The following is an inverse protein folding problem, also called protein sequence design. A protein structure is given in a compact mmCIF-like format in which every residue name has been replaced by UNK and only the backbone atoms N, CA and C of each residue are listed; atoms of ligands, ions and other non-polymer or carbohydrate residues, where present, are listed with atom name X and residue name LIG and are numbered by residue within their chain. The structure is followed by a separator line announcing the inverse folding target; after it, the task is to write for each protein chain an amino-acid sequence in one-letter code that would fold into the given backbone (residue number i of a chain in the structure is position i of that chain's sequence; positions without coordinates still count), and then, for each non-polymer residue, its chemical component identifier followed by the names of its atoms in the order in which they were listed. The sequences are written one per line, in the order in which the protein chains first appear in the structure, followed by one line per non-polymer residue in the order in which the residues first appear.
data_IF_302092351872
#
_entry.id   IF_302092351872
#
_cell.length_a   1.000
_cell.length_b   1.000
_cell.length_c   1.000
_cell.angle_alpha   90.00
_cell.angle_beta   90.00
_cell.angle_gamma   90.00
#
_symmetry.space_group_name_H-M   'P 1'
#
loop_
_entity.id
_entity.type
_entity.pdbx_description
1 polymer ?
#
# COMPACT_ATOMS: atom_id res chain seq x y z
N UNK A 1 40.07 -14.88 43.91
CA UNK A 1 38.62 -13.58 44.03
C UNK A 1 38.20 -12.95 43.23
N UNK A 2 38.73 -13.16 41.91
CA UNK A 2 38.41 -12.46 40.95
C UNK A 2 37.50 -12.49 39.57
N UNK A 3 36.91 -13.45 39.53
CA UNK A 3 36.12 -14.41 38.95
C UNK A 3 34.26 -13.77 38.98
N UNK A 4 33.65 -13.15 39.89
CA UNK A 4 32.56 -12.70 40.07
C UNK A 4 32.36 -11.31 39.11
N UNK A 5 33.23 -10.63 39.09
CA UNK A 5 33.07 -8.92 38.61
C UNK A 5 32.85 -8.85 37.11
N UNK A 6 33.01 -9.95 36.37
CA UNK A 6 32.71 -9.79 34.84
C UNK A 6 31.46 -10.06 34.43
N UNK A 7 30.74 -11.09 35.03
CA UNK A 7 29.50 -11.58 34.59
C UNK A 7 28.16 -10.21 34.63
N UNK A 8 28.19 -9.46 35.55
CA UNK A 8 26.95 -8.11 35.96
C UNK A 8 27.74 -7.28 35.15
N UNK A 9 29.38 -6.72 34.42
CA UNK A 9 29.32 -6.14 33.11
C UNK A 9 29.05 -6.33 31.76
N UNK A 10 28.61 -7.90 31.80
CA UNK A 10 29.02 -8.26 30.30
C UNK A 10 27.29 -8.34 30.31
N UNK A 11 26.47 -8.45 31.46
CA UNK A 11 24.87 -8.88 31.63
C UNK A 11 24.76 -6.95 31.09
N UNK A 12 24.96 -6.16 31.71
CA UNK A 12 24.74 -4.91 31.70
C UNK A 12 25.31 -4.07 29.79
N UNK A 13 26.09 -4.73 29.28
CA UNK A 13 26.16 -4.43 28.34
C UNK A 13 25.83 -5.14 27.37
N UNK A 14 24.70 -6.04 27.26
CA UNK A 14 23.87 -6.90 26.82
C UNK A 14 22.62 -6.50 27.10
N UNK A 15 22.43 -6.05 27.87
CA UNK A 15 20.93 -4.70 28.50
C UNK A 15 20.86 -3.82 27.85
N UNK A 16 22.28 -2.80 27.76
CA UNK A 16 22.30 -1.48 27.37
C UNK A 16 22.38 -1.82 25.52
N UNK A 17 22.63 -2.90 25.03
CA UNK A 17 23.09 -2.97 23.20
C UNK A 17 21.09 -3.90 22.90
N UNK A 18 20.58 -4.09 24.02
CA UNK A 18 18.99 -4.40 23.78
C UNK A 18 18.19 -3.31 23.37
N UNK A 19 18.40 -2.10 23.98
CA UNK A 19 17.38 -1.27 23.95
C UNK A 19 17.12 -0.07 22.73
N UNK A 20 18.00 -0.61 21.43
CA UNK A 20 18.10 0.11 20.58
C UNK A 20 17.28 -0.72 19.43
N UNK A 21 15.73 -0.63 19.77
CA UNK A 21 15.24 -1.35 18.90
C UNK A 21 14.73 -0.39 18.00
N UNK A 22 14.98 0.35 17.42
CA UNK A 22 14.19 1.64 16.58
C UNK A 22 13.14 0.57 15.97
N UNK A 23 11.72 1.04 16.42
CA UNK A 23 10.52 0.15 15.60
C UNK A 23 10.35 0.42 14.73
N UNK A 24 10.97 -1.19 13.83
CA UNK A 24 11.45 -1.04 12.14
C UNK A 24 9.20 -0.66 11.75
N UNK A 25 9.59 0.15 10.73
CA UNK A 25 8.63 0.71 10.12
C UNK A 25 8.50 -0.35 9.13
N UNK A 26 6.96 -0.90 8.75
CA UNK A 26 6.94 -1.93 8.04
C UNK A 26 5.92 -1.10 6.60
N UNK A 27 6.29 -1.55 5.72
CA UNK A 27 5.51 -0.90 4.53
C UNK A 27 4.81 -1.76 3.41
N UNK A 28 3.97 -1.96 2.54
CA UNK A 28 3.48 -2.54 1.34
C UNK A 28 2.87 -3.75 1.67
N UNK A 29 2.21 -4.08 0.85
CA UNK A 29 1.79 -5.38 0.86
C UNK A 29 2.49 -6.50 0.99
N UNK A 30 3.72 -6.63 0.59
CA UNK A 30 5.15 -7.75 1.04
C UNK A 30 5.84 -7.25 2.33
N UNK A 31 5.04 -6.65 3.29
CA UNK A 31 5.62 -6.23 4.85
C UNK A 31 6.94 -6.06 4.84
N UNK A 32 7.35 -5.06 4.06
CA UNK A 32 9.10 -4.55 3.95
C UNK A 32 9.21 -3.75 4.89
N UNK A 33 10.65 -4.14 5.57
CA UNK A 33 10.72 -3.56 6.83
C UNK A 33 11.96 -2.27 6.39
N UNK A 34 11.35 -0.94 6.75
CA UNK A 34 11.85 0.07 6.43
C UNK A 34 13.42 0.66 7.50
N UNK A 35 14.19 0.60 6.73
CA UNK A 35 15.57 1.08 7.35
C UNK A 35 15.65 2.19 6.90
N UNK A 36 15.57 3.85 7.40
CA UNK A 36 15.98 5.10 6.58
C UNK A 36 14.57 5.63 5.50
N UNK A 37 15.13 5.69 4.42
CA UNK A 37 14.69 5.14 2.91
C UNK A 37 14.20 3.88 2.30
N UNK A 38 15.37 3.23 2.80
CA UNK A 38 15.31 1.69 1.81
C UNK A 38 14.93 0.61 2.38
N UNK A 39 14.44 -0.31 1.50
CA UNK A 39 13.74 -1.15 1.85
C UNK A 39 14.74 -2.80 1.10
N UNK A 40 15.01 -3.37 2.07
CA UNK A 40 15.78 -4.47 1.57
C UNK A 40 14.63 -5.69 0.95
N UNK A 41 14.77 -6.23 -0.42
CA UNK A 41 14.00 -7.00 -1.19
C UNK A 41 14.97 -8.23 -1.63
N UNK A 42 14.41 -9.83 -1.35
CA UNK A 42 15.48 -10.85 -1.59
C UNK A 42 14.26 -11.59 -2.65
N UNK A 43 15.64 -11.74 -4.12
CA UNK A 43 14.70 -12.37 -4.95
C UNK A 43 14.09 -13.76 -5.06
N UNK A 44 14.79 -14.85 -3.72
CA UNK A 44 14.27 -15.69 -3.05
C UNK A 44 13.06 -15.54 -2.51
N UNK A 45 12.36 -14.60 -1.90
CA UNK A 45 11.11 -14.15 -1.30
C UNK A 45 10.29 -13.30 -2.11
N UNK A 46 10.65 -12.78 -3.42
CA UNK A 46 9.49 -11.81 -4.34
C UNK A 46 10.48 -12.02 -5.50
N UNK A 47 9.27 -11.35 -6.00
CA UNK A 47 9.47 -11.32 -7.88
C UNK A 47 8.12 -11.12 -8.69
N UNK A 48 8.81 -10.64 -9.72
CA UNK A 48 7.88 -9.85 -10.32
C UNK A 48 6.83 -10.24 -11.47
N UNK A 49 5.37 -10.03 -11.00
CA UNK A 49 4.72 -11.06 -11.85
C UNK A 49 4.80 -10.26 -13.15
N UNK A 50 4.32 -11.29 -14.26
CA UNK A 50 4.37 -10.83 -15.07
C UNK A 50 3.28 -11.37 -16.39
N UNK A 51 2.25 -11.80 -15.69
CA UNK A 51 0.89 -12.86 -16.09
C UNK A 51 -0.15 -12.82 -14.95
N UNK A 52 -1.33 -13.37 -15.40
CA UNK A 52 -2.75 -13.76 -14.83
C UNK A 52 -2.06 -15.34 -13.87
N UNK A 53 -1.35 -15.69 -14.32
CA UNK A 53 -0.90 -17.03 -13.82
C UNK A 53 -0.06 -17.03 -12.53
N UNK A 54 0.62 -15.81 -12.88
CA UNK A 54 1.23 -15.52 -11.27
C UNK A 54 0.89 -15.15 -10.11
N UNK A 55 -0.53 -14.50 -10.53
CA UNK A 55 -1.40 -14.28 -9.43
C UNK A 55 -2.10 -15.17 -8.66
N UNK A 56 -2.51 -16.29 -9.27
CA UNK A 56 -2.67 -17.91 -8.95
C UNK A 56 -2.56 -17.77 -6.96
N UNK A 57 -1.40 -16.97 -6.82
CA UNK A 57 -1.32 -17.35 -4.88
C UNK A 57 -1.56 -16.07 -4.14
N UNK A 58 -1.34 -14.69 -5.18
CA UNK A 58 -1.87 -13.58 -4.80
C UNK A 58 -2.98 -13.31 -4.36
N UNK A 59 -4.08 -13.52 -4.89
CA UNK A 59 -5.29 -12.65 -4.89
C UNK A 59 -5.88 -13.82 -3.95
N UNK A 60 -6.94 -13.15 -3.19
CA UNK A 60 -7.43 -13.56 -2.11
C UNK A 60 -6.82 -13.84 -0.61
N UNK A 61 -5.88 -13.35 -0.40
CA UNK A 61 -4.72 -13.56 0.60
C UNK A 61 -4.89 -11.64 1.52
N UNK A 62 -4.78 -11.96 3.03
CA UNK A 62 -4.67 -10.55 3.79
C UNK A 62 -4.27 -9.89 2.93
N UNK A 63 -4.88 -8.71 2.80
CA UNK A 63 -4.95 -6.91 2.37
C UNK A 63 -4.72 -7.06 1.16
N UNK A 64 -4.11 -8.59 -0.04
CA UNK A 64 -4.40 -8.39 -1.10
C UNK A 64 -5.07 -7.64 -2.31
N UNK A 65 -5.12 -6.85 -3.42
CA UNK A 65 -6.03 -6.49 -4.12
C UNK A 65 -6.88 -7.28 -4.91
N UNK A 66 -7.65 -7.45 -5.33
CA UNK A 66 -8.24 -7.95 -6.50
C UNK A 66 -7.44 -7.78 -7.82
N UNK A 67 -6.13 -7.91 -8.34
CA UNK A 67 -5.37 -8.02 -9.36
C UNK A 67 -5.70 -8.77 -10.50
N UNK A 68 -5.84 -8.19 -11.84
CA UNK A 68 -5.56 -8.70 -13.16
C UNK A 68 -4.62 -8.14 -13.87
N UNK A 69 -4.16 -8.71 -14.85
CA UNK A 69 -3.22 -8.65 -16.00
C UNK A 69 -4.56 -8.82 -17.30
N UNK A 70 -4.79 -7.03 -17.70
CA UNK A 70 -5.57 -7.75 -19.11
C UNK A 70 -4.67 -7.56 -20.34
N UNK A 71 -5.27 -7.45 -21.65
CA UNK A 71 -4.93 -8.42 -22.78
C UNK A 71 -3.68 -7.31 -23.17
N UNK A 72 -3.64 -6.17 -22.56
CA UNK A 72 -2.40 -5.27 -23.11
C UNK A 72 -1.53 -5.71 -21.73
N UNK A 73 -1.49 -6.36 -21.09
CA UNK A 73 -0.49 -6.77 -19.88
C UNK A 73 -0.68 -5.31 -18.95
N UNK A 74 -1.83 -4.84 -18.80
CA UNK A 74 -1.68 -3.36 -18.27
C UNK A 74 -2.45 -3.95 -17.01
N UNK A 75 -2.15 -3.32 -15.27
CA UNK A 75 -2.65 -3.89 -13.87
C UNK A 75 -3.86 -2.86 -13.63
N UNK A 76 -4.47 -4.24 -13.75
CA UNK A 76 -6.24 -3.85 -13.41
C UNK A 76 -6.34 -3.94 -11.59
N UNK A 77 -6.45 -3.41 -10.84
CA UNK A 77 -7.28 -3.19 -9.51
C UNK A 77 -8.77 -3.11 -9.53
N UNK A 78 -9.49 -3.84 -9.07
CA UNK A 78 -10.86 -3.76 -9.15
C UNK A 78 -11.25 -3.24 -7.39
N UNK A 79 -11.75 -1.98 -7.54
CA UNK A 79 -12.23 -1.63 -6.13
C UNK A 79 -13.41 -1.90 -5.45
N UNK A 80 -14.43 -2.74 -6.40
CA UNK A 80 -15.11 -3.30 -6.07
C UNK A 80 -15.43 -4.22 -5.05
N UNK A 81 -14.21 -5.15 -5.20
CA UNK A 81 -13.76 -6.30 -4.29
C UNK A 81 -13.41 -5.70 -2.93
N UNK A 82 -12.58 -4.60 -2.92
CA UNK A 82 -12.20 -4.46 -1.57
C UNK A 82 -12.51 -3.18 -1.27
N UNK A 83 -14.00 -2.68 -1.72
CA UNK A 83 -14.66 -1.69 -0.93
C UNK A 83 -14.56 -1.47 0.66
N UNK A 84 -15.09 -2.67 1.13
CA UNK A 84 -15.33 -3.12 2.71
C UNK A 84 -13.45 -3.05 3.72
N UNK A 85 -12.56 -3.72 3.12
CA UNK A 85 -12.01 -4.17 3.84
C UNK A 85 -10.32 -3.28 3.15
N UNK A 86 -10.37 -2.41 1.81
CA UNK A 86 -9.03 -2.11 1.64
C UNK A 86 -8.38 -3.03 0.90
N UNK A 87 -7.36 -2.66 -0.01
CA UNK A 87 -6.18 -3.77 0.00
C UNK A 87 -4.71 -2.99 -0.41
N UNK A 88 -3.55 -3.34 -0.58
CA UNK A 88 -2.21 -2.80 -0.85
C UNK A 88 -1.85 -3.72 -2.27
N UNK A 89 -1.10 -2.37 -2.97
CA UNK A 89 -0.49 -4.03 -4.37
C UNK A 89 1.17 -2.77 -3.62
N UNK A 90 1.75 -3.52 -4.40
CA UNK A 90 3.44 -3.46 -3.83
C UNK A 90 3.72 -2.86 -5.88
N UNK A 91 4.69 -1.65 -6.23
CA UNK A 91 4.74 -1.67 -7.30
C UNK A 91 6.59 -1.15 -7.38
N UNK A 92 7.18 -1.95 -8.24
CA UNK A 92 8.33 -1.02 -8.61
C UNK A 92 8.71 -0.61 -10.09
N UNK A 93 8.98 0.24 -9.48
CA UNK A 93 9.83 1.23 -10.74
C UNK A 93 10.89 1.85 -10.96
N UNK A 94 10.90 2.48 -12.03
CA UNK A 94 12.40 3.18 -12.72
C UNK A 94 13.15 4.46 -12.70
N UNK A 95 12.22 5.27 -11.93
CA UNK A 95 11.89 6.65 -11.83
C UNK A 95 12.08 7.25 -10.45
N UNK A 96 13.45 8.76 -10.75
CA UNK A 96 14.40 8.85 -10.20
C UNK A 96 13.58 10.31 -9.31
N UNK A 97 12.44 11.04 -10.23
CA UNK A 97 11.31 10.97 -9.56
C UNK A 97 10.21 10.72 -9.07
N UNK A 98 9.37 11.25 -7.92
CA UNK A 98 8.33 10.44 -8.13
C UNK A 98 7.00 10.67 -9.43
N UNK A 99 5.98 9.89 -9.43
CA UNK A 99 5.14 9.56 -10.35
C UNK A 99 4.02 8.45 -9.65
N UNK A 100 3.13 9.28 -10.28
CA UNK A 100 1.70 7.71 -10.11
C UNK A 100 1.05 8.00 -11.39
N UNK A 101 0.46 6.97 -12.43
CA UNK A 101 -0.19 7.48 -12.89
C UNK A 101 -1.44 5.95 -13.14
N UNK A 102 -2.46 6.42 -13.67
CA UNK A 102 -3.29 4.99 -13.89
C UNK A 102 -4.23 5.91 -14.15
N UNK A 103 -4.83 5.08 -15.47
CA UNK A 103 -6.82 5.54 -15.33
C UNK A 103 -7.64 5.01 -14.54
N UNK A 104 -8.29 6.18 -14.17
CA UNK A 104 -9.71 5.65 -13.01
C UNK A 104 -10.83 5.43 -14.32
N UNK A 105 -11.59 4.41 -14.14
CA UNK A 105 -12.30 3.66 -15.06
C UNK A 105 -14.03 3.39 -14.10
N UNK A 106 -14.94 4.28 -14.50
CA UNK A 106 -16.31 3.91 -13.74
C UNK A 106 -17.08 3.08 -14.96
N UNK A 107 -17.94 2.12 -15.03
CA UNK A 107 -18.81 1.46 -15.57
C UNK A 107 -20.33 0.62 -14.95
N UNK A 108 -20.97 0.30 -15.78
CA UNK A 108 -22.48 -0.84 -15.74
C UNK A 108 -22.63 -1.21 -16.56
N UNK A 109 -21.79 -2.42 -16.39
CA UNK A 109 -22.12 -4.12 -16.87
C UNK A 109 -22.85 -3.98 -17.90
N UNK A 110 -22.49 -3.39 -19.18
CA UNK A 110 -23.23 -2.84 -20.33
C UNK A 110 -24.71 -1.91 -20.37
N UNK A 111 -24.84 -1.86 -19.30
CA UNK A 111 -25.97 -0.50 -18.70
C UNK A 111 -25.47 0.92 -18.61
N UNK A 112 -26.62 1.92 -19.30
CA UNK A 112 -26.33 3.12 -18.61
C UNK A 112 -25.59 3.52 -17.29
N UNK A 113 -24.81 4.65 -17.69
CA UNK A 113 -24.61 5.60 -15.97
C UNK A 113 -25.44 5.69 -15.31
N UNK A 114 -26.65 6.59 -15.63
CA UNK A 114 -27.57 6.85 -14.78
C UNK A 114 -28.05 5.85 -14.41
N UNK A 115 -27.94 4.42 -14.65
CA UNK A 115 -28.49 3.47 -13.36
C UNK A 115 -27.67 2.92 -12.46
N UNK A 116 -26.33 3.62 -12.16
CA UNK A 116 -25.71 3.40 -10.97
C UNK A 116 -24.66 4.46 -10.18
N UNK A 117 -24.74 5.83 -11.15
CA UNK A 117 -24.72 7.35 -10.98
C UNK A 117 -25.60 7.67 -9.98
N UNK A 118 -25.27 9.11 -9.38
CA UNK A 118 -26.63 9.64 -8.90
C UNK A 118 -26.18 11.19 -9.27
N UNK A 119 -27.43 12.14 -9.15
CA UNK A 119 -27.20 13.45 -9.50
C UNK A 119 -26.30 14.69 -8.23
N UNK A 120 -25.95 15.12 -9.02
CA UNK A 120 -24.95 16.25 -7.98
C UNK A 120 -25.92 16.69 -7.54
N UNK A 121 -25.76 17.41 -6.18
CA UNK A 121 -24.23 17.71 -5.63
C UNK A 121 -23.83 16.67 -4.78
N UNK A 122 -25.07 15.22 -4.71
CA UNK A 122 -24.93 14.34 -3.46
C UNK A 122 -23.80 13.05 -4.78
N UNK A 123 -23.94 13.39 -6.12
CA UNK A 123 -23.72 12.69 -6.87
C UNK A 123 -22.39 11.74 -6.72
N UNK A 124 -21.22 12.85 -6.50
CA UNK A 124 -19.66 12.69 -6.22
C UNK A 124 -19.52 11.46 -4.79
N UNK A 125 -20.04 12.02 -3.85
CA UNK A 125 -19.96 11.23 -2.69
C UNK A 125 -20.21 10.08 -2.49
N UNK A 126 -21.72 9.47 -3.62
CA UNK A 126 -22.21 8.39 -3.81
C UNK A 126 -21.20 7.37 -4.44
N UNK A 127 -20.16 7.63 -5.55
CA UNK A 127 -18.91 7.20 -6.00
C UNK A 127 -17.61 7.46 -5.75
N UNK A 128 -17.47 7.87 -3.80
CA UNK A 128 -15.70 8.16 -4.13
C UNK A 128 -15.14 6.91 -4.13
N UNK A 129 -14.09 6.85 -4.17
CA UNK A 129 -13.06 5.87 -4.40
C UNK A 129 -11.83 6.64 -3.40
N UNK A 130 -11.71 6.33 -1.89
CA UNK A 130 -10.37 6.78 -1.57
C UNK A 130 -9.29 5.83 -1.96
N UNK A 131 -8.17 6.59 -1.72
CA UNK A 131 -6.50 5.65 -1.82
C UNK A 131 -5.56 6.28 -1.62
N UNK A 132 -4.43 5.55 -0.94
CA UNK A 132 -3.36 6.46 -0.45
C UNK A 132 -2.25 6.09 -0.83
N UNK A 133 -1.21 6.24 -0.80
CA UNK A 133 0.05 5.80 -1.58
C UNK A 133 1.39 5.65 -0.89
N UNK A 134 2.33 5.32 -0.49
CA UNK A 134 3.85 5.62 0.38
C UNK A 134 3.73 5.45 1.71
N UNK A 135 2.62 5.52 2.39
CA UNK A 135 1.86 5.59 3.52
C UNK A 135 2.65 3.80 4.42
N UNK A 136 2.85 4.12 5.45
CA UNK A 136 3.02 2.67 5.81
C UNK A 136 2.22 1.72 6.48
N UNK A 137 2.04 0.77 7.06
CA UNK A 137 1.40 -0.18 7.28
C UNK A 137 0.33 0.22 8.84
N UNK A 138 0.90 0.52 9.76
CA UNK A 138 0.20 1.02 10.80
C UNK A 138 -0.74 2.16 10.61
N UNK A 139 -0.44 3.48 9.49
CA UNK A 139 -1.36 3.84 9.23
C UNK A 139 -2.47 3.49 8.00
N UNK A 140 -2.19 2.69 7.34
CA UNK A 140 -2.90 1.85 6.56
C UNK A 140 -4.19 1.36 7.11
N UNK A 141 -3.69 0.32 8.62
CA UNK A 141 -4.61 0.26 9.33
C UNK A 141 -5.35 0.74 10.13
N UNK A 142 -4.87 2.29 10.67
CA UNK A 142 -6.05 2.88 11.17
C UNK A 142 -6.77 3.88 10.11
N UNK A 143 -6.46 4.00 9.14
CA UNK A 143 -7.30 4.53 7.67
C UNK A 143 -8.56 3.64 7.34
N UNK A 144 -8.46 2.09 7.42
CA UNK A 144 -9.49 1.03 7.55
C UNK A 144 -10.43 1.24 8.82
N UNK A 145 -9.85 1.94 9.68
CA UNK A 145 -11.02 2.21 10.96
C UNK A 145 -12.18 3.09 10.32
N UNK A 146 -11.49 3.62 9.34
CA UNK A 146 -12.73 4.88 9.03
C UNK A 146 -12.22 6.05 9.16
N UNK A 147 -13.10 7.28 9.41
CA UNK A 147 -12.86 8.64 9.33
C UNK A 147 -12.21 8.87 10.98
N UNK A 148 -10.86 9.19 10.36
CA UNK A 148 -9.88 9.46 11.89
C UNK A 148 -10.83 10.51 12.58
N UNK A 149 -10.66 10.81 14.06
CA UNK A 149 -10.97 11.39 15.08
C UNK A 149 -10.01 12.33 15.71
N UNK A 150 -8.55 12.64 15.02
CA UNK A 150 -7.73 13.67 15.20
C UNK A 150 -7.60 14.86 14.58
N UNK A 151 -8.55 16.29 14.98
CA UNK A 151 -8.66 17.22 14.97
C UNK A 151 -7.47 17.45 14.69
N UNK A 152 -6.98 17.89 13.35
CA UNK A 152 -6.28 18.59 12.72
C UNK A 152 -6.31 19.86 12.73
N UNK A 153 -6.09 21.14 12.85
CA UNK A 153 -5.86 22.62 12.77
C UNK A 153 -5.73 22.85 11.37
N UNK A 154 -6.55 23.08 10.16
CA UNK A 154 -6.11 23.39 9.34
C UNK A 154 -6.18 24.97 9.27
N UNK A 155 -5.15 25.67 8.84
CA UNK A 155 -5.12 26.99 9.35
C UNK A 155 -5.80 27.65 8.96
N UNK A 156 -7.47 27.56 8.36
CA UNK A 156 -8.29 28.57 8.35
C UNK A 156 -9.93 27.87 8.88
N UNK A 157 -9.70 28.22 10.33
CA UNK A 157 -10.87 27.55 11.03
C UNK A 157 -12.35 28.46 10.66
N UNK A 158 -11.92 29.55 9.26
CA UNK A 158 -13.12 30.29 9.21
C UNK A 158 -14.12 29.42 8.70
N UNK A 159 -12.85 29.25 7.30
CA UNK A 159 -13.27 28.21 6.01
C UNK A 159 -14.14 26.87 6.88
N UNK A 160 -13.78 26.46 8.01
CA UNK A 160 -14.29 24.72 8.32
C UNK A 160 -15.35 25.33 9.20
N UNK A 161 -15.54 26.11 10.08
CA UNK A 161 -16.32 26.14 11.14
C UNK A 161 -17.17 27.53 10.71
N UNK A 162 -17.48 28.63 9.94
CA UNK A 162 -18.40 28.92 9.77
C UNK A 162 -19.62 28.59 8.71
N UNK A 163 -19.37 27.11 8.01
CA UNK A 163 -20.30 26.34 8.25
C UNK A 163 -21.18 25.19 8.71
N UNK A 164 -20.17 24.93 10.03
CA UNK A 164 -20.71 23.99 10.84
C UNK A 164 -20.28 22.59 10.09
N UNK A 165 -19.32 22.82 9.65
CA UNK A 165 -18.53 21.32 9.02
C UNK A 165 -16.99 21.22 10.06
N UNK A 166 -17.15 20.35 9.95
CA UNK A 166 -15.69 19.56 10.54
C UNK A 166 -14.29 19.60 9.26
N UNK A 167 -13.00 19.81 9.68
CA UNK A 167 -12.08 19.97 8.96
C UNK A 167 -10.99 18.71 9.25
N UNK A 168 -10.06 17.87 7.89
CA UNK A 168 -9.42 16.62 8.91
C UNK A 168 -8.39 16.74 8.38
N UNK A 169 -7.08 15.83 9.16
CA UNK A 169 -6.23 15.35 8.14
C UNK A 169 -6.37 14.90 7.13
N UNK A 170 -5.58 15.82 6.55
CA UNK A 170 -5.75 15.06 4.57
C UNK A 170 -4.91 13.70 4.88
N UNK A 171 -5.28 12.61 4.85
CA UNK A 171 -4.60 11.25 5.13
C UNK A 171 -4.63 10.48 3.69
N UNK A 172 -5.20 10.97 2.86
CA UNK A 172 -4.93 10.08 1.04
C UNK A 172 -5.67 10.73 0.14
N UNK A 173 -6.12 10.50 -0.95
CA UNK A 173 -6.79 11.21 -1.82
C UNK A 173 -8.25 10.58 -2.57
N UNK A 174 -9.13 11.27 -2.75
CA UNK A 174 -10.19 10.06 -3.38
C UNK A 174 -10.67 11.12 -4.65
N UNK A 175 -11.29 10.14 -5.03
CA UNK A 175 -11.53 10.81 -6.64
C UNK A 175 -13.18 9.95 -6.88
N UNK A 176 -14.14 10.53 -7.48
CA UNK A 176 -15.25 10.56 -7.83
C UNK A 176 -16.26 10.68 -8.76
N UNK A 177 -17.31 10.09 -8.84
CA UNK A 177 -18.10 10.85 -10.03
C UNK A 177 -19.58 10.97 -9.60
N UNK A 178 -20.41 11.46 -10.34
CA UNK A 178 -21.50 12.04 -10.39
C UNK A 178 -22.12 12.33 -11.67
N UNK A 179 -22.93 12.97 -11.82
CA UNK A 179 -23.63 13.82 -13.31
C UNK A 179 -24.59 15.00 -12.82
N UNK A 180 -24.14 15.85 -14.24
CA UNK A 180 -25.41 16.57 -13.83
C UNK A 180 -25.90 17.27 -14.97
N UNK A 181 -27.44 17.16 -15.29
CA UNK A 181 -27.93 16.94 -16.54
C UNK A 181 -27.59 15.84 -17.42
N UNK A 182 -27.28 16.08 -18.19
CA UNK A 182 -26.41 14.82 -19.47
C UNK A 182 -25.02 14.34 -19.08
N UNK A 183 -24.50 15.25 -18.16
CA UNK A 183 -23.12 14.80 -18.63
C UNK A 183 -22.36 13.86 -17.04
N UNK A 184 -21.33 13.30 -17.26
CA UNK A 184 -20.57 12.90 -16.31
C UNK A 184 -19.55 14.03 -15.69
N UNK A 185 -19.96 14.20 -14.14
CA UNK A 185 -18.77 14.69 -13.73
C UNK A 185 -17.68 14.08 -12.62
N UNK A 186 -16.74 14.16 -12.91
CA UNK A 186 -15.34 13.58 -12.20
C UNK A 186 -15.28 14.64 -11.60
N UNK A 187 -14.96 14.24 -9.98
CA UNK A 187 -14.07 15.26 -8.96
C UNK A 187 -12.73 14.18 -8.53
N UNK A 188 -11.79 14.96 -7.60
CA UNK A 188 -11.05 14.83 -6.94
C UNK A 188 -10.43 15.39 -6.37
N UNK A 189 -10.37 15.07 -4.55
CA UNK A 189 -9.79 15.79 -4.10
C UNK A 189 -8.94 14.93 -2.54
N UNK A 190 -8.31 15.62 -1.52
CA UNK A 190 -7.87 14.90 0.03
C UNK A 190 -8.86 14.46 0.51
N UNK A 191 -8.56 13.10 1.46
CA UNK A 191 -9.71 12.90 2.11
C UNK A 191 -9.77 13.61 3.48
N UNK A 192 -11.17 14.04 3.64
CA UNK A 192 -11.37 14.96 4.43
C UNK A 192 -11.09 16.63 4.68
N UNK A 193 -11.29 16.58 2.91
CA UNK A 193 -11.44 18.23 2.30
C UNK A 193 -12.81 18.57 2.30
N UNK A 194 -13.37 19.78 2.79
CA UNK A 194 -14.65 19.77 2.45
C UNK A 194 -14.77 20.36 0.97
N UNK A 195 -14.11 21.01 0.39
CA UNK A 195 -14.36 21.55 -0.86
C UNK A 195 -14.26 20.83 -1.86
N UNK A 196 -14.96 20.40 -2.82
CA UNK A 196 -15.13 19.29 -4.07
C UNK A 196 -14.41 20.09 -4.77
N UNK A 197 -13.49 19.58 -5.69
CA UNK A 197 -13.08 20.05 -7.04
C UNK A 197 -13.62 19.24 -8.22
N UNK A 198 -15.10 19.43 -8.91
CA UNK A 198 -15.19 18.84 -9.95
C UNK A 198 -15.01 19.27 -11.22
N UNK A 199 -15.41 18.44 -12.04
CA UNK A 199 -15.54 19.02 -13.64
C UNK A 199 -16.65 18.39 -14.62
N UNK A 200 -16.96 19.09 -15.50
CA UNK A 200 -17.68 18.00 -16.01
C UNK A 200 -16.38 17.00 -17.67
N UNK A 201 -17.09 15.61 -17.63
CA UNK A 201 -16.48 14.98 -18.63
C UNK A 201 -17.13 15.26 -20.27
N UNK A 202 -15.97 15.72 -20.84
CA UNK A 202 -16.77 16.17 -22.18
C UNK A 202 -16.83 15.33 -23.39
N UNK A 203 -16.65 14.17 -23.24
CA UNK A 203 -17.33 12.92 -23.88
C UNK A 203 -18.25 11.91 -22.94
N UNK A 204 -18.15 12.04 -21.93
CA UNK A 204 -19.05 11.17 -21.12
C UNK A 204 -20.25 11.50 -20.65
N UNK A 205 -21.31 11.04 -21.38
CA UNK A 205 -23.02 11.11 -21.35
C UNK A 205 -23.50 10.03 -20.20
N UNK A 206 -24.55 10.74 -19.41
CA UNK A 206 -25.20 9.73 -18.35
C UNK A 206 -25.59 8.25 -19.20
N UNK A 207 -25.98 8.35 -20.86
CA UNK A 207 -26.18 7.25 -21.55
C UNK A 207 -25.07 6.36 -22.05
N UNK A 208 -23.87 6.69 -21.47
CA UNK A 208 -22.76 6.01 -22.12
C UNK A 208 -22.98 4.51 -21.09
N UNK A 209 -22.16 3.62 -20.98
CA UNK A 209 -21.75 2.52 -20.12
C UNK A 209 -20.73 2.97 -19.64
N UNK A 210 -19.81 3.83 -19.32
CA UNK A 210 -18.48 3.82 -18.80
C UNK A 210 -17.70 5.51 -18.99
N UNK A 211 -17.05 5.82 -18.21
CA UNK A 211 -16.57 6.94 -18.00
C UNK A 211 -15.28 6.69 -17.78
N UNK A 212 -13.67 7.36 -18.45
CA UNK A 212 -12.51 6.92 -17.91
C UNK A 212 -11.90 7.92 -17.87
N UNK A 213 -11.03 8.74 -17.02
CA UNK A 213 -9.88 9.77 -16.32
C UNK A 213 -8.61 9.39 -15.69
N UNK A 214 -7.62 9.72 -16.75
CA UNK A 214 -6.32 9.31 -16.47
C UNK A 214 -5.73 10.34 -15.14
N UNK A 215 -5.31 9.25 -14.14
CA UNK A 215 -4.68 10.68 -12.83
C UNK A 215 -3.33 10.29 -12.75
N UNK A 216 -3.05 11.61 -13.09
CA UNK A 216 -1.13 11.80 -12.58
C UNK A 216 -1.03 12.44 -11.29
N UNK A 217 0.01 11.96 -10.72
CA UNK A 217 0.33 12.52 -9.11
C UNK A 217 1.73 12.53 -9.15
N UNK A 218 2.68 13.73 -8.85
CA UNK A 218 4.07 13.53 -9.43
C UNK A 218 4.10 14.50 -8.39
N UNK A 219 5.69 14.72 -8.08
CA UNK A 219 6.89 15.53 -7.11
C UNK A 219 6.73 17.26 -7.60
N UNK A 220 6.39 17.37 -8.86
CA UNK A 220 6.81 19.04 -9.09
C UNK A 220 5.40 19.31 -9.16
N UNK A 221 4.33 19.08 -9.33
CA UNK A 221 3.37 19.40 -9.44
C UNK A 221 2.33 19.00 -7.99
N UNK A 222 2.08 19.70 -6.82
CA UNK A 222 1.47 19.09 -5.41
C UNK A 222 -0.30 19.11 -6.08
N UNK A 223 -0.62 17.85 -7.22
CA UNK A 223 -1.50 18.26 -7.67
C UNK A 223 -1.91 16.63 -8.58
N UNK A 224 -2.92 16.11 -8.29
CA UNK A 224 -3.06 15.19 -9.23
C UNK A 224 -3.98 15.88 -10.90
N UNK A 225 -3.54 15.37 -11.91
CA UNK A 225 -4.14 15.87 -13.14
C UNK A 225 -5.32 14.64 -13.59
N UNK A 226 -6.08 15.12 -14.28
CA UNK A 226 -7.21 14.59 -15.40
C UNK A 226 -6.88 14.88 -16.50
N UNK A 227 -6.42 13.76 -17.11
CA UNK A 227 -6.14 14.25 -18.13
C UNK A 227 -6.64 12.97 -19.59
N UNK A 228 -6.73 13.55 -20.68
CA UNK A 228 -6.76 14.91 -21.41
C UNK A 228 -8.12 14.93 -21.77
N UNK A 229 -9.08 15.60 -21.21
CA UNK A 229 -10.13 16.68 -21.98
C UNK A 229 -9.56 17.64 -22.96
N UNK A 230 -9.44 17.47 -24.17
CA UNK A 230 -9.86 18.58 -25.50
C UNK A 230 -10.14 19.77 -24.19
N UNK A 231 -9.12 20.86 -23.42
CA UNK A 231 -9.17 21.99 -23.22
C UNK A 231 -10.35 22.23 -22.43
N UNK A 232 -11.05 21.50 -21.43
CA UNK A 232 -11.99 21.63 -20.64
C UNK A 232 -11.85 21.42 -19.19
N UNK A 233 -11.28 20.32 -19.11
CA UNK A 233 -10.92 19.80 -17.51
C UNK A 233 -9.40 19.73 -17.03
N UNK A 234 -9.13 20.51 -15.92
CA UNK A 234 -8.20 20.09 -15.47
C UNK A 234 -8.47 20.47 -14.03
N UNK A 235 -8.55 19.39 -13.20
CA UNK A 235 -8.98 19.57 -11.77
C UNK A 235 -7.27 19.56 -10.97
N UNK A 236 -7.19 20.63 -10.10
CA UNK A 236 -5.92 21.10 -9.70
C UNK A 236 -6.25 21.84 -8.32
N UNK A 237 -5.36 21.58 -7.45
CA UNK A 237 -5.84 22.25 -6.12
C UNK A 237 -5.21 23.68 -6.23
N UNK A 238 -5.62 24.64 -7.24
CA UNK A 238 -5.34 26.15 -7.24
C UNK A 238 -5.72 26.45 -8.72
N UNK A 239 -6.87 25.38 -9.62
CA UNK A 239 -7.20 26.06 -10.49
C UNK A 239 -8.78 25.60 -9.61
N UNK A 240 -8.91 25.08 -8.41
CA UNK A 240 -10.00 24.79 -7.92
C UNK A 240 -10.53 26.16 -6.79
N UNK A 241 -11.67 26.22 -7.57
CA UNK A 241 -12.22 27.47 -6.89
C UNK A 241 -13.66 27.52 -6.20
N UNK A 242 -13.80 27.53 -5.07
CA UNK A 242 -13.01 27.81 -4.21
C UNK A 242 -11.47 27.25 -4.06
N UNK A 243 -10.54 27.73 -3.22
CA UNK A 243 -9.49 26.60 -3.07
C UNK A 243 -9.51 25.82 -1.46
N UNK A 244 -8.79 24.69 -1.90
CA UNK A 244 -8.93 23.53 -0.54
C UNK A 244 -8.64 24.07 0.25
N UNK A 245 -9.57 23.98 1.24
CA UNK A 245 -9.15 24.59 3.27
C UNK A 245 -8.32 24.20 3.58
N UNK A 246 -7.86 22.62 3.78
CA UNK A 246 -6.81 21.89 4.64
C UNK A 246 -5.88 22.01 3.73
N UNK A 247 -5.12 22.63 3.14
CA UNK A 247 -4.16 22.72 1.64
C UNK A 247 -3.21 24.33 2.44
N UNK A 248 -2.11 24.23 3.12
CA UNK A 248 -1.48 24.71 3.30
C UNK A 248 0.19 24.10 2.52
N UNK A 249 0.80 25.05 1.80
CA UNK A 249 2.16 23.96 0.95
C UNK A 249 2.91 23.19 2.01
N UNK A 250 3.19 23.74 3.04
CA UNK A 250 3.93 23.45 4.24
C UNK A 250 3.10 22.15 5.06
N UNK A 251 1.62 22.43 4.86
CA UNK A 251 1.03 21.59 5.44
C UNK A 251 1.16 19.45 4.32
N UNK A 252 0.72 20.18 3.27
CA UNK A 252 0.80 18.96 2.49
C UNK A 252 2.00 18.15 2.73
N UNK A 253 3.64 19.39 3.07
CA UNK A 253 4.76 18.53 3.16
C UNK A 253 5.04 17.79 4.56
N UNK A 254 4.04 17.88 5.59
CA UNK A 254 4.28 17.82 6.97
C UNK A 254 3.13 16.55 7.11
N UNK A 255 2.25 16.52 6.40
CA UNK A 255 0.80 15.55 6.78
C UNK A 255 1.10 14.33 5.45
N UNK A 256 2.53 13.89 5.20
CA UNK A 256 2.87 12.85 4.89
C UNK A 256 1.57 12.66 3.19
N UNK A 257 1.40 13.81 2.51
CA UNK A 257 1.20 13.53 1.43
C UNK A 257 2.30 13.59 0.07
N UNK A 258 3.57 13.77 1.08
CA UNK A 258 4.38 13.73 0.08
C UNK A 258 5.11 12.37 -0.34
N UNK A 259 5.22 12.38 -1.79
CA UNK A 259 4.91 11.03 -2.49
C UNK A 259 6.28 9.92 -1.71
N UNK A 260 6.71 8.91 -0.63
CA UNK A 260 6.82 8.60 -0.43
C UNK A 260 7.63 7.29 -1.85
N UNK A 261 8.45 6.93 -2.39
CA UNK A 261 9.22 5.71 -2.63
C UNK A 261 10.19 5.18 -2.00
N UNK A 262 10.35 3.96 -1.90
CA UNK A 262 11.54 3.68 -1.10
C UNK A 262 12.34 2.92 -1.94
N UNK A 263 13.67 3.08 -1.62
CA UNK A 263 14.86 2.65 -2.34
C UNK A 263 15.18 1.65 -2.12
N UNK A 264 14.92 0.64 -2.95
CA UNK A 264 15.40 -1.12 -3.14
C UNK A 264 16.61 -1.05 -3.10
N UNK A 265 16.88 -2.29 -1.60
CA UNK A 265 18.67 -2.84 -1.93
C UNK A 265 18.06 -4.15 -2.11
N UNK A 266 18.55 -4.63 -3.38
CA UNK A 266 18.96 -5.98 -3.61
C UNK A 266 19.78 -6.81 -3.19
N UNK A 267 19.43 -8.05 -2.38
CA UNK A 267 20.80 -8.65 -2.21
C UNK A 267 21.43 -9.66 -3.28
N UNK A 268 20.83 -9.89 -4.22
CA UNK A 268 21.49 -10.50 -5.26
C UNK A 268 20.91 -10.20 -6.66
N UNK A 269 21.41 -9.38 -7.27
CA UNK A 269 21.41 -9.60 -9.05
C UNK A 269 21.46 -8.19 -9.12
N UNK A 270 21.12 -7.34 -10.66
CA UNK A 270 21.07 -6.42 -11.36
C UNK A 270 20.14 -5.85 -11.95
N UNK A 271 20.30 -4.31 -11.16
CA UNK A 271 19.44 -3.45 -11.15
C UNK A 271 18.68 -2.70 -12.27
N UNK A 272 17.31 -3.37 -12.53
CA UNK A 272 16.56 -2.81 -13.49
C UNK A 272 15.46 -1.83 -12.76
N UNK A 273 15.45 -2.49 -11.50
CA UNK A 273 13.83 -1.28 -11.10
C UNK A 273 14.11 -1.02 -9.50
N UNK A 274 14.57 0.05 -8.94
CA UNK A 274 14.85 0.46 -7.85
C UNK A 274 14.50 1.08 -6.74
N UNK A 275 13.40 1.16 -6.84
CA UNK A 275 11.98 1.94 -6.23
C UNK A 275 10.69 1.06 -6.32
N UNK A 276 10.55 0.94 -4.62
CA UNK A 276 9.47 0.80 -4.26
C UNK A 276 8.37 1.60 -4.25
N UNK A 277 6.87 1.61 -4.79
CA UNK A 277 5.69 2.54 -4.24
C UNK A 277 4.61 1.41 -4.30
N UNK A 278 4.24 1.43 -2.57
CA UNK A 278 3.35 0.89 -2.53
C UNK A 278 1.49 1.64 -2.74
N UNK A 279 0.92 1.16 -3.57
CA UNK A 279 -0.48 2.18 -3.32
C UNK A 279 -1.39 1.09 -2.80
N UNK A 280 -2.26 1.90 -1.66
CA UNK A 280 -3.38 1.51 -0.93
C UNK A 280 -4.66 2.08 -1.58
N UNK A 281 -5.60 1.02 -1.72
CA UNK A 281 -7.22 1.66 -1.79
C UNK A 281 -7.43 1.30 -0.72
N UNK A 282 -8.46 2.39 -0.35
CA UNK A 282 -8.36 1.97 1.27
C UNK A 282 -10.50 1.62 1.31
N UNK A 283 -10.79 1.24 2.48
CA UNK A 283 -12.45 0.58 1.95
C UNK A 283 -13.17 2.07 2.14
N UNK A 284 -14.48 1.83 1.68
CA UNK A 284 -15.29 2.95 1.43
C UNK A 284 -15.34 4.03 2.65
N UNK A 285 -15.62 3.17 3.94
CA UNK A 285 -15.62 3.66 5.19
C UNK A 285 -14.39 4.49 5.59
N UNK A 286 -13.22 4.99 5.15
CA UNK A 286 -12.18 5.96 4.83
C UNK A 286 -12.77 7.37 4.43
N UNK A 287 -13.76 7.14 3.51
CA UNK A 287 -14.29 8.21 2.83
C UNK A 287 -15.03 8.79 3.53
N UNK A 288 -15.77 10.58 3.39
CA UNK A 288 -16.33 11.16 4.33
C UNK A 288 -17.60 11.66 3.30
N UNK A 289 -18.84 11.51 3.96
CA UNK A 289 -19.77 12.28 3.18
C UNK A 289 -19.80 13.72 2.89
N UNK A 290 -20.03 13.95 1.94
CA UNK A 290 -20.03 15.41 2.21
C UNK A 290 -21.44 16.07 1.45
N UNK A 291 -22.05 17.13 2.12
CA UNK A 291 -23.23 17.93 2.26
C UNK A 291 -23.17 19.73 2.25
N UNK A 292 -23.22 20.14 1.29
CA UNK A 292 -23.44 21.16 0.77
C UNK A 292 -22.35 22.32 1.74
N UNK A 293 -20.88 21.60 0.96
CA UNK A 293 -19.43 21.68 1.44
C UNK A 293 -18.95 21.91 2.50
N UNK A 294 -19.84 20.88 3.38
CA UNK A 294 -19.67 20.04 4.67
C UNK A 294 -19.49 18.65 4.73
N UNK A 295 -18.10 18.14 5.11
CA UNK A 295 -17.94 16.87 5.50
C UNK A 295 -19.31 16.16 7.34
N UNK A 296 -19.63 15.59 6.71
CA UNK A 296 -19.78 14.81 7.65
C UNK A 296 -18.74 13.62 8.28
N UNK A 297 -18.97 13.25 9.36
CA UNK A 297 -18.40 11.09 9.80
C UNK A 297 -19.02 10.18 9.30
N UNK A 298 -20.17 10.39 8.64
CA UNK A 298 -20.42 9.47 8.30
C UNK A 298 -19.78 8.98 6.70
N UNK A 299 -19.82 7.35 6.69
CA UNK A 299 -19.09 6.96 5.80
C UNK A 299 -20.40 6.83 4.63
N UNK A 300 -19.72 7.13 3.19
CA UNK A 300 -20.81 7.18 1.89
C UNK A 300 -20.99 5.36 1.75
N UNK A 301 -22.13 5.22 1.08
CA UNK A 301 -22.59 4.34 0.82
C UNK A 301 -21.65 2.98 -0.10
N UNK A 302 -20.89 4.14 -0.58
CA UNK A 302 -20.17 3.88 -2.04
C UNK A 302 -20.45 3.13 -3.27
N UNK A 303 -19.53 3.12 -4.30
CA UNK A 303 -19.90 3.64 -5.50
C UNK A 303 -21.38 2.05 -6.11
N UNK A 304 -22.23 2.69 -6.82
CA UNK A 304 -23.18 1.31 -7.24
C UNK A 304 -22.38 0.82 -8.41
N UNK A 305 -21.63 1.43 -9.30
CA UNK A 305 -20.92 1.15 -10.34
C UNK A 305 -19.76 0.52 -10.14
N UNK A 306 -19.17 -0.07 -11.58
CA UNK A 306 -18.14 -1.14 -11.14
C UNK A 306 -16.97 0.08 -11.29
N UNK A 307 -15.85 0.11 -10.78
CA UNK A 307 -14.77 0.65 -10.41
C UNK A 307 -13.56 -0.02 -10.57
N UNK A 308 -12.50 0.33 -11.45
CA UNK A 308 -11.73 -0.26 -11.64
C UNK A 308 -10.43 0.71 -11.76
N UNK A 309 -9.03 0.90 -11.51
CA UNK A 309 -7.82 1.35 -11.28
C UNK A 309 -7.07 0.61 -12.89
N UNK A 310 -6.44 0.93 -13.73
CA UNK A 310 -5.56 0.85 -14.32
C UNK A 310 -4.49 1.31 -14.66
N UNK A 311 -3.26 0.24 -14.22
CA UNK A 311 -1.45 1.20 -14.37
C UNK A 311 -1.32 0.30 -15.70
N UNK A 312 -0.75 1.47 -16.56
CA UNK A 312 -0.52 0.73 -18.01
C UNK A 312 0.86 0.11 -17.89
N UNK A 313 0.93 -1.24 -18.99
CA UNK A 313 2.66 -1.41 -18.88
C UNK A 313 3.59 -0.60 -19.22
N UNK A 314 3.49 0.33 -19.51
CA UNK A 314 4.00 1.47 -20.74
C UNK A 314 4.73 2.14 -20.14
N UNK A 315 3.67 2.27 -18.48
CA UNK A 315 3.94 3.38 -17.35
C UNK A 315 5.49 2.49 -16.59
N UNK A 316 6.10 1.94 -17.08
CA UNK A 316 7.59 1.28 -16.45
C UNK A 316 6.76 0.81 -14.71
N UNK A 317 5.67 0.62 -14.33
CA UNK A 317 5.52 -0.04 -13.33
C UNK A 317 5.62 -1.96 -13.33
N UNK A 318 6.19 -2.15 -12.12
CA UNK A 318 5.79 -3.70 -12.56
C UNK A 318 5.33 -4.17 -11.14
N UNK A 319 4.09 -4.98 -11.24
CA UNK A 319 3.59 -5.82 -9.82
C UNK A 319 4.85 -6.26 -8.97
N UNK A 320 5.38 -6.53 -8.12
CA UNK A 320 5.88 -6.99 -7.10
C UNK A 320 4.63 -7.78 -6.00
N UNK A 321 5.38 -9.16 -6.00
CA UNK A 321 4.43 -10.07 -5.04
C UNK A 321 5.66 -10.99 -4.73
N UNK A 322 4.54 -11.60 -3.44
CA UNK A 322 5.35 -12.93 -2.52
C UNK A 322 6.03 -14.25 -3.70
N UNK A 323 7.26 -14.41 -3.67
CA UNK A 323 7.51 -16.08 -4.20
C UNK A 323 6.31 -17.16 -3.04
N UNK A 324 5.71 -17.30 -2.97
CA UNK A 324 5.30 -18.80 -2.35
C UNK A 324 6.05 -19.75 -2.88
N UNK A 325 7.17 -20.20 -2.09
CA UNK A 325 8.44 -21.38 -2.45
C UNK A 325 7.19 -22.29 -2.28
N UNK A 326 7.28 -23.20 -3.84
CA UNK A 326 6.49 -23.94 -3.89
C UNK A 326 6.33 -25.33 -2.78
N UNK A 327 5.19 -26.31 -2.89
CA UNK A 327 4.91 -27.08 -1.57
C UNK A 327 6.26 -28.10 -1.71
N UNK A 328 6.76 -27.79 -3.34
CA UNK A 328 8.10 -29.11 -2.96
C UNK A 328 9.33 -28.65 -2.81
N UNK A 329 9.48 -26.92 -2.69
CA UNK A 329 10.51 -26.29 -2.59
C UNK A 329 10.69 -26.33 -1.01
N UNK A 330 8.93 -25.93 -0.16
CA UNK A 330 9.08 -26.10 1.29
C UNK A 330 9.25 -27.69 1.97
N UNK A 331 8.83 -28.65 1.06
CA UNK A 331 9.60 -30.19 1.22
C UNK A 331 10.67 -30.34 1.07
N UNK A 332 11.79 -29.74 0.12
CA UNK A 332 12.97 -29.78 -0.11
C UNK A 332 14.30 -29.33 1.52
N UNK A 333 13.44 -28.15 1.71
CA UNK A 333 13.68 -27.23 3.09
C UNK A 333 13.78 -28.38 4.28
N UNK A 334 12.70 -28.73 4.14
CA UNK A 334 12.11 -29.44 5.73
C UNK A 334 13.13 -31.01 5.59
N UNK A 335 13.22 -31.44 4.64
CA UNK A 335 13.67 -32.93 4.21
C UNK A 335 15.28 -32.55 4.47
N UNK A 336 16.25 -31.15 4.03
CA UNK A 336 17.50 -31.16 4.25
C UNK A 336 17.45 -30.94 5.94
N UNK A 337 16.64 -30.14 6.80
CA UNK A 337 16.80 -29.41 7.67
C UNK A 337 16.42 -30.84 8.62
N UNK A 338 15.78 -31.74 8.33
CA UNK A 338 15.55 -33.15 8.59
C UNK A 338 17.46 -33.88 8.68
N UNK A 339 17.75 -34.12 7.45
CA UNK A 339 18.72 -34.71 7.45
C UNK A 339 19.69 -33.95 8.20
N UNK A 340 20.12 -32.67 8.20
CA UNK A 340 20.77 -32.00 9.34
C UNK A 340 21.03 -32.61 10.51
N UNK A 341 19.86 -32.17 11.09
CA UNK A 341 19.48 -33.20 12.48
C UNK A 341 19.77 -34.63 12.67
N UNK A 342 19.39 -35.45 11.77
CA UNK A 342 19.55 -36.82 11.77
C UNK A 342 21.20 -37.13 12.12
N UNK A 343 22.22 -36.08 11.02
CA UNK A 343 23.54 -36.18 11.56
C UNK A 343 24.43 -35.68 11.98
N UNK A 344 23.72 -34.30 13.19
CA UNK A 344 24.15 -34.08 14.43
C UNK A 344 23.63 -35.03 15.89
N UNK A 345 22.58 -35.77 15.25
CA UNK A 345 21.95 -36.58 16.43
C UNK A 345 23.00 -37.96 16.35
N UNK A 346 23.94 -38.34 14.88
CA UNK A 346 24.24 -39.75 14.64
C UNK A 346 26.14 -39.53 14.93
N UNK A 347 26.11 -37.96 15.15
CA UNK A 347 27.20 -37.71 15.78
C UNK A 347 27.92 -37.43 16.92
N UNK A 348 26.44 -36.88 17.45
CA UNK A 348 26.78 -36.95 18.71
C UNK A 348 26.54 -38.51 19.45
N UNK A 349 25.58 -39.95 19.15
CA UNK A 349 26.33 -41.10 19.77
C UNK A 349 27.18 -41.40 19.05
N UNK A 350 27.68 -41.27 18.02
CA UNK A 350 29.50 -41.76 18.22
C UNK A 350 30.42 -41.17 19.03
N UNK A 351 30.40 -39.65 19.18
CA UNK A 351 31.42 -39.39 19.81
C UNK A 351 30.92 -40.26 21.41
N UNK A 352 29.60 -40.24 22.32
CA UNK A 352 29.52 -40.99 23.03
C UNK A 352 30.24 -42.35 23.29
N UNK A 353 29.71 -43.07 22.08
CA UNK A 353 30.17 -44.41 21.98
C UNK A 353 31.67 -44.49 22.00
N UNK A 354 32.25 -43.53 21.18
CA UNK A 354 33.82 -43.70 21.46
C UNK A 354 34.46 -43.07 22.57
N UNK A 355 34.04 -42.11 23.72
CA UNK A 355 34.30 -41.89 25.03
C UNK A 355 34.17 -43.06 25.62
N UNK A 356 33.09 -44.16 25.68
CA UNK A 356 32.80 -44.93 26.37
C UNK A 356 34.16 -45.86 26.33
N UNK A 357 34.11 -46.08 24.66
CA UNK A 357 35.33 -47.14 24.16
C UNK A 357 37.00 -46.65 25.06
N UNK A 358 36.97 -45.69 24.76
CA UNK A 358 38.10 -44.83 25.26
C UNK A 358 38.50 -45.02 26.60
N UNK A 359 37.04 -44.90 27.31
CA UNK A 359 37.61 -45.07 29.35
C UNK A 359 37.30 -46.59 29.68
N UNK A 360 37.05 -47.47 28.65
CA UNK A 360 36.60 -48.60 29.12
C UNK A 360 38.22 -49.51 28.58
N UNK A 361 38.96 -48.77 27.96
CA UNK A 361 40.11 -49.18 27.18
C UNK A 361 41.20 -48.84 28.76
N UNK A 362 41.18 -47.27 29.26
CA UNK A 362 41.65 -46.89 29.87
C UNK A 362 42.01 -47.67 31.68
N UNK A 363 40.35 -48.29 31.64
CA UNK A 363 40.20 -49.20 32.91
C UNK A 363 40.96 -50.39 32.36
N UNK A 364 41.03 -50.83 31.81
CA UNK A 364 41.87 -52.27 31.18
C UNK A 364 43.28 -52.35 31.40
N UNK A 365 43.87 -51.03 30.86
CA UNK A 365 45.25 -50.79 31.02
C UNK A 365 45.98 -50.24 32.56
N UNK A 366 44.77 -49.89 33.62
CA UNK A 366 45.13 -49.59 35.05
C UNK A 366 45.43 -50.77 35.43
N UNK A 367 44.00 -51.73 35.06
CA UNK A 367 43.88 -53.55 35.79
C UNK A 367 45.40 -54.24 35.50
N UNK A 368 46.44 -53.88 34.56
CA UNK A 368 47.47 -54.99 34.00
C UNK A 368 48.60 -54.63 34.57
N UNK A 369 48.30 -53.14 34.98
CA UNK A 369 49.88 -52.00 36.40
C UNK A 369 49.99 -52.57 37.51
N UNK A 370 48.61 -53.53 38.35
CA UNK A 370 48.96 -54.05 39.39
C UNK A 370 49.56 -55.36 39.35
#
# INVERSE_FOLDING_TARGET
MLRAAFLPIVLLAVWTSLKCSVADTVVGYGRHTLVGNKITISDRKYRIAENNDDLKDYVGTENACDVKFDDNGDIVLNYNSVRETGCVVDLMHRYLAFKLEFTATLSNDNKELKECLEEMPDGINANLVPFAYGIDLERFEKLKKGPYNEHAFCDNQAACGNGGGECLKPEGLEIGWGYKGDRVHVGMQQVGEPILCECPQKFDGINNKRSSVDVLVDDHIIWFRLGPTDDECSVSFDSCNPPFVCNSVKQSKIYGLNPMTWEIKYKDGDLTYYRLLSLYLLPQKAAFQHHGGKITRKAPNGPKCNIQLRISKSSKYKLLIENKLSLKEKLIIVAGICVLIFACIWFIVYMVIKTKQNMDKMKGDMKDSK
#
